data_IF_569082792136
#
_entry.id   IF_569082792136
#
_cell.length_a   1.000
_cell.length_b   1.000
_cell.length_c   1.000
_cell.angle_alpha   90.00
_cell.angle_beta   90.00
_cell.angle_gamma   90.00
#
_symmetry.space_group_name_H-M   'P 1'
#
loop_
_entity.id
_entity.type
_entity.pdbx_description
1 polymer ?
#
# COMPACT_ATOMS: atom_id res chain seq x y z
N UNK A 1 1.54 -18.13 16.51
CA UNK A 1 0.54 -17.31 16.04
C UNK A 1 0.29 -17.48 14.67
N UNK A 2 -0.88 -17.63 13.87
CA UNK A 2 -0.89 -17.93 12.58
C UNK A 2 -1.21 -16.76 12.14
N UNK A 3 -0.30 -16.14 11.74
CA UNK A 3 -0.21 -14.83 11.03
C UNK A 3 -0.98 -15.08 9.66
N UNK A 4 -2.18 -14.50 9.32
CA UNK A 4 -3.53 -14.20 8.04
C UNK A 4 -2.24 -13.15 7.57
N UNK A 5 -1.62 -13.12 6.75
CA UNK A 5 -0.53 -12.63 6.07
C UNK A 5 -1.12 -11.28 4.85
N UNK A 6 -3.02 -12.01 5.16
CA UNK A 6 -3.44 -10.59 4.14
C UNK A 6 -4.76 -10.66 4.73
N UNK A 7 -5.17 -9.49 5.21
CA UNK A 7 -6.49 -9.08 5.08
C UNK A 7 -7.72 -8.45 4.00
N UNK A 8 -8.24 -8.88 4.11
CA UNK A 8 -9.69 -8.48 3.30
C UNK A 8 -10.48 -7.12 3.34
N UNK A 9 -10.85 -6.67 2.43
CA UNK A 9 -11.27 -5.22 2.75
C UNK A 9 -11.58 -5.13 4.24
N UNK A 10 -12.68 -5.79 4.40
CA UNK A 10 -13.74 -5.74 5.84
C UNK A 10 -13.01 -6.12 7.20
N UNK A 11 -11.57 -6.66 7.17
CA UNK A 11 -10.79 -6.99 8.03
C UNK A 11 -9.86 -5.52 8.04
N UNK A 12 -9.07 -5.03 6.65
CA UNK A 12 -8.29 -4.33 6.98
C UNK A 12 -8.79 -2.85 7.43
N UNK A 13 -10.35 -2.11 7.05
CA UNK A 13 -11.39 -1.46 7.54
C UNK A 13 -11.30 -1.45 9.05
N UNK A 14 -11.88 -2.68 9.46
CA UNK A 14 -11.87 -2.54 10.66
C UNK A 14 -10.66 -2.90 11.98
N UNK A 15 -9.46 -2.98 11.12
CA UNK A 15 -7.90 -2.43 11.69
C UNK A 15 -7.44 -1.32 11.89
N UNK A 16 -8.05 -0.35 11.34
CA UNK A 16 -8.04 1.28 11.42
C UNK A 16 -9.08 1.80 11.91
N UNK A 17 -9.90 1.01 12.16
CA UNK A 17 -11.11 1.77 12.95
C UNK A 17 -12.29 2.64 11.89
N UNK A 18 -11.88 2.08 10.83
CA UNK A 18 -12.85 2.75 9.32
C UNK A 18 -14.23 1.79 9.43
N UNK A 19 -15.45 2.66 8.21
CA UNK A 19 -15.84 1.50 7.60
C UNK A 19 -15.21 0.66 6.37
N UNK A 20 -15.98 0.12 5.45
CA UNK A 20 -15.59 -0.50 4.18
C UNK A 20 -15.23 0.53 3.22
N UNK A 21 -16.57 1.63 3.30
CA UNK A 21 -16.73 2.56 2.51
C UNK A 21 -15.64 3.96 2.86
N UNK A 22 -15.22 4.25 3.73
CA UNK A 22 -14.12 5.41 4.23
C UNK A 22 -12.96 4.39 3.89
N UNK A 23 -12.71 3.31 3.99
CA UNK A 23 -11.36 2.75 4.08
C UNK A 23 -11.14 3.01 2.08
N UNK A 24 -12.16 1.96 1.73
CA UNK A 24 -12.03 2.69 -0.03
C UNK A 24 -11.81 3.75 -0.49
N UNK A 25 -12.01 4.93 0.15
CA UNK A 25 -11.83 6.36 -0.04
C UNK A 25 -10.63 6.42 0.17
N UNK A 26 -9.68 6.22 1.45
CA UNK A 26 -8.50 6.55 1.93
C UNK A 26 -7.53 5.97 0.56
N UNK A 27 -8.38 4.73 0.32
CA UNK A 27 -7.17 4.00 -0.87
C UNK A 27 -7.15 4.72 -2.37
N UNK A 28 -9.00 5.11 -2.49
CA UNK A 28 -9.04 5.80 -3.60
C UNK A 28 -8.17 7.44 -3.39
N UNK A 29 -7.49 7.95 -2.55
CA UNK A 29 -7.02 9.40 -2.21
C UNK A 29 -5.63 8.79 -1.78
N UNK A 30 -4.98 7.79 -2.08
CA UNK A 30 -3.50 7.56 -1.67
C UNK A 30 -3.27 7.88 -0.33
N UNK A 31 -4.57 7.89 0.70
CA UNK A 31 -4.17 7.58 1.94
C UNK A 31 -3.94 6.59 3.09
N UNK A 32 -4.34 5.74 2.04
CA UNK A 32 -3.83 4.16 2.54
C UNK A 32 -3.64 3.29 1.18
N UNK A 33 -2.95 2.40 1.58
CA UNK A 33 -2.21 1.60 0.21
C UNK A 33 -2.88 0.72 -0.70
N UNK A 34 -2.86 0.64 -1.88
CA UNK A 34 -3.47 -0.08 -2.70
C UNK A 34 -3.57 -2.07 -2.35
N UNK A 35 -4.34 -2.00 -2.66
CA UNK A 35 -4.85 -4.06 -2.46
C UNK A 35 -3.69 -4.48 -2.85
N UNK A 36 -2.72 -5.84 -2.09
CA UNK A 36 -1.45 -6.50 -2.87
C UNK A 36 -1.93 -7.45 -3.71
N UNK A 37 -3.61 -7.71 -3.58
CA UNK A 37 -4.22 -8.59 -4.63
C UNK A 37 -5.18 -7.63 -5.12
N UNK A 38 -4.98 -7.53 -6.28
CA UNK A 38 -6.18 -6.49 -7.20
C UNK A 38 -7.53 -7.60 -7.63
N UNK A 39 -7.40 -8.86 -7.96
CA UNK A 39 -8.56 -9.41 -7.89
C UNK A 39 -9.79 -9.69 -6.94
N UNK A 40 -10.72 -10.31 -7.43
CA UNK A 40 -11.78 -9.92 -6.23
C UNK A 40 -11.60 -11.29 -5.50
N UNK A 41 -11.49 -11.76 -4.20
CA UNK A 41 -11.45 -10.80 -3.21
C UNK A 41 -10.44 -10.17 -3.20
N UNK A 42 -10.31 -8.61 -2.89
CA UNK A 42 -8.74 -7.91 -2.77
C UNK A 42 -8.40 -8.36 -1.11
N UNK A 43 -6.88 -7.70 -1.56
CA UNK A 43 -6.32 -8.17 0.00
C UNK A 43 -5.07 -7.24 0.08
N UNK A 44 -5.17 -6.68 1.62
CA UNK A 44 -4.02 -5.88 1.95
C UNK A 44 -3.01 -6.79 2.98
N UNK A 45 -2.23 -6.59 3.03
CA UNK A 45 -0.97 -7.02 4.14
C UNK A 45 -1.30 -6.26 5.36
N UNK A 46 -1.02 -6.61 6.75
CA UNK A 46 -1.08 -5.51 7.97
C UNK A 46 -0.02 -5.00 8.08
N UNK A 47 1.05 -5.43 6.90
CA UNK A 47 2.55 -4.34 7.24
C UNK A 47 2.86 -3.25 6.37
N UNK A 48 1.73 -3.24 5.52
CA UNK A 48 1.59 -2.02 4.46
C UNK A 48 1.09 -1.35 5.08
N UNK A 49 -0.24 -1.50 5.57
CA UNK A 49 -1.34 -0.79 6.34
C UNK A 49 -0.43 0.17 7.35
N UNK A 50 0.13 -0.84 8.24
CA UNK A 50 1.19 -0.11 9.19
C UNK A 50 1.92 0.90 8.95
N UNK A 51 2.88 0.91 7.69
CA UNK A 51 3.39 1.83 7.01
C UNK A 51 2.83 3.11 6.80
N UNK A 52 1.96 2.59 6.37
CA UNK A 52 0.95 4.01 5.90
C UNK A 52 0.25 4.75 6.97
N UNK A 53 0.41 4.04 8.10
CA UNK A 53 -0.22 4.98 9.63
C UNK A 53 0.97 5.50 9.94
N UNK A 54 2.02 5.14 9.97
CA UNK A 54 3.58 5.20 10.45
C UNK A 54 3.85 6.57 9.39
N UNK A 55 3.07 6.96 8.43
CA UNK A 55 3.31 8.20 7.07
C UNK A 55 4.41 7.79 5.97
N UNK A 56 4.73 6.10 5.76
CA UNK A 56 5.69 5.40 5.37
C UNK A 56 5.04 4.71 3.86
N UNK A 57 3.95 5.40 3.24
CA UNK A 57 3.54 4.60 2.44
C UNK A 57 4.12 4.41 1.39
N UNK A 58 4.85 5.26 0.98
CA UNK A 58 6.39 5.24 0.18
C UNK A 58 6.69 3.47 -0.29
N UNK A 59 6.61 3.12 1.41
CA UNK A 59 7.26 1.86 1.02
C UNK A 59 6.23 0.75 0.86
N UNK A 60 5.18 0.90 1.10
CA UNK A 60 3.82 -0.17 0.89
C UNK A 60 3.37 0.22 -0.78
N UNK A 61 3.70 1.22 -1.23
CA UNK A 61 2.99 1.06 -2.93
C UNK A 61 3.68 0.53 -3.91
N UNK A 62 3.34 -0.90 -4.41
CA UNK A 62 4.45 -1.22 -5.53
C UNK A 62 4.86 -0.76 -6.34
N UNK A 63 4.49 0.38 -6.68
CA UNK A 63 4.88 1.10 -7.81
C UNK A 63 6.49 2.31 -7.23
N UNK A 64 6.69 1.94 -5.54
CA UNK A 64 7.78 3.05 -5.16
C UNK A 64 8.89 1.92 -5.18
N UNK A 65 8.90 1.00 -5.78
CA UNK A 65 10.26 0.81 -5.96
C UNK A 65 10.48 1.57 -7.05
N UNK A 66 11.57 2.89 -6.49
CA UNK A 66 12.33 4.02 -7.61
C UNK A 66 13.08 2.48 -8.67
N UNK A 67 12.62 2.36 -10.26
CA UNK A 67 13.23 1.73 -11.17
C UNK A 67 14.88 2.27 -11.03
N UNK A 68 15.42 1.28 -10.74
CA UNK A 68 17.08 1.59 -10.72
C UNK A 68 17.93 2.13 -12.41
N UNK A 69 16.63 2.00 -12.89
CA UNK A 69 17.29 2.67 -14.26
C UNK A 69 17.38 4.29 -14.65
N UNK A 70 16.34 4.84 -13.63
CA UNK A 70 15.65 5.85 -13.64
C UNK A 70 16.89 6.86 -12.61
N UNK A 71 17.29 6.40 -12.14
CA UNK A 71 18.72 6.77 -11.08
C UNK A 71 20.05 7.13 -11.78
N UNK A 72 20.03 5.90 -13.37
CA UNK A 72 21.28 5.60 -13.79
C UNK A 72 21.09 6.77 -15.07
N UNK A 73 19.50 7.25 -15.57
CA UNK A 73 19.65 7.87 -16.37
C UNK A 73 19.90 9.67 -15.93
N UNK A 74 19.41 9.81 -14.82
CA UNK A 74 19.48 11.17 -14.41
C UNK A 74 21.33 11.60 -14.21
N UNK A 75 22.08 10.34 -13.79
CA UNK A 75 23.08 10.15 -13.42
C UNK A 75 24.11 10.70 -14.66
N UNK A 76 23.60 10.23 -15.66
CA UNK A 76 24.03 10.06 -16.99
C UNK A 76 23.71 11.28 -18.27
N UNK A 77 22.56 11.55 -17.74
CA UNK A 77 22.16 12.95 -18.65
C UNK A 77 22.48 14.49 -18.03
N UNK A 78 23.99 14.70 -17.23
CA UNK A 78 24.53 15.32 -16.84
C UNK A 78 25.39 15.44 -17.60
N UNK A 79 25.55 16.16 -18.76
CA UNK A 79 27.26 16.48 -19.42
C UNK A 79 26.09 17.13 -20.64
#
# INVERSE_FOLDING_TARGET
MPTAATMTLIEAAAYVGLTDRQFRRAVARHEMPEPLIKSRPQRWSRVQIDWALEGRLEKSAPWAERDPLMEHLERCGSR
#
